data_IF_746170118996
#
_entry.id   IF_746170118996
#
_cell.length_a   1.000
_cell.length_b   1.000
_cell.length_c   1.000
_cell.angle_alpha   90.00
_cell.angle_beta   90.00
_cell.angle_gamma   90.00
#
_symmetry.space_group_name_H-M   'P 1'
#
loop_
_entity.id
_entity.type
_entity.pdbx_description
1 polymer ?
#
# COMPACT_ATOMS: atom_id res chain seq x y z
N UNK A 1 -7.19 2.85 -7.99
CA UNK A 1 -6.67 1.37 -7.08
C UNK A 1 -7.37 0.42 -7.82
N UNK A 2 -7.43 -0.77 -7.99
CA UNK A 2 -8.13 -1.84 -8.47
C UNK A 2 -8.41 -2.33 -6.98
N UNK A 3 -9.12 -3.16 -6.49
CA UNK A 3 -9.87 -3.44 -5.19
C UNK A 3 -9.13 -5.10 -4.93
N UNK A 4 -9.43 -5.99 -6.41
CA UNK A 4 -9.01 -6.87 -6.50
C UNK A 4 -7.07 -7.47 -6.29
N UNK A 5 -6.76 -6.30 -7.00
CA UNK A 5 -4.87 -6.27 -6.60
C UNK A 5 -4.91 -6.17 -5.16
N UNK A 6 -5.62 -5.04 -4.58
CA UNK A 6 -4.87 -4.76 -3.37
C UNK A 6 -5.36 -6.11 -2.28
N UNK A 7 -6.69 -6.44 -2.65
CA UNK A 7 -7.04 -8.01 -2.01
C UNK A 7 -5.63 -8.76 -1.99
N UNK A 8 -5.46 -9.26 -3.30
CA UNK A 8 -3.91 -10.18 -3.52
C UNK A 8 -2.76 -9.71 -3.07
N UNK A 9 -2.12 -7.99 -2.91
CA UNK A 9 -0.90 -7.73 -2.01
C UNK A 9 -1.39 -8.16 -0.57
N UNK A 10 -2.36 -7.68 0.23
CA UNK A 10 -2.76 -8.35 1.35
C UNK A 10 -2.85 -9.37 1.40
N UNK A 11 -2.98 -10.38 1.24
CA UNK A 11 -3.57 -11.76 1.43
C UNK A 11 -1.41 -12.66 0.64
N UNK A 12 -0.72 -11.71 -0.42
CA UNK A 12 0.65 -12.42 -0.30
C UNK A 12 1.02 -12.11 1.42
N UNK A 13 1.10 -11.27 1.89
CA UNK A 13 1.87 -10.81 2.59
C UNK A 13 0.94 -11.00 3.95
N UNK A 14 -0.33 -11.90 4.31
CA UNK A 14 -0.55 -12.41 5.48
C UNK A 14 -0.22 -13.83 5.05
N UNK A 15 -0.35 -14.28 3.50
CA UNK A 15 0.29 -16.24 3.67
C UNK A 15 1.52 -15.91 4.33
N UNK A 16 2.92 -14.99 4.17
CA UNK A 16 3.42 -15.38 4.58
C UNK A 16 3.89 -15.21 5.95
N UNK A 17 2.91 -14.23 6.92
CA UNK A 17 2.61 -14.18 8.07
C UNK A 17 2.12 -15.17 8.77
N UNK A 18 1.70 -16.30 8.58
CA UNK A 18 0.58 -17.51 9.45
C UNK A 18 -0.49 -16.71 9.03
N UNK A 19 -0.98 -16.41 8.56
CA UNK A 19 -2.83 -15.81 7.73
C UNK A 19 -2.93 -14.52 8.62
N UNK A 20 -2.22 -13.76 9.79
CA UNK A 20 -2.70 -13.09 10.54
C UNK A 20 -1.44 -12.53 11.05
N UNK A 21 -2.09 -11.07 11.21
CA UNK A 21 -0.45 -9.95 11.64
C UNK A 21 -1.09 -8.77 11.84
N UNK A 22 -0.59 -8.55 12.97
CA UNK A 22 -1.15 -6.50 13.51
C UNK A 22 -1.30 -5.66 12.18
N UNK A 23 -2.33 -5.37 12.01
CA UNK A 23 -3.03 -4.45 10.78
C UNK A 23 -2.10 -3.13 10.64
N UNK A 24 -2.04 -2.79 11.65
CA UNK A 24 -0.76 -1.43 11.75
C UNK A 24 0.51 -2.01 11.00
N UNK A 25 1.17 -3.15 11.04
CA UNK A 25 2.51 -3.17 10.56
C UNK A 25 1.62 -3.69 9.21
N UNK A 26 1.30 -4.66 8.48
CA UNK A 26 0.07 -4.60 7.46
C UNK A 26 0.25 -3.11 6.54
N UNK A 27 -0.25 -2.60 6.91
CA UNK A 27 -0.29 -1.06 6.27
C UNK A 27 1.20 -0.42 6.01
N UNK A 28 1.95 -0.81 6.87
CA UNK A 28 3.38 -0.23 6.74
C UNK A 28 4.44 -1.07 5.74
N UNK A 29 3.86 -2.20 5.69
CA UNK A 29 4.98 -3.37 4.93
C UNK A 29 4.27 -2.92 3.40
N UNK A 30 2.92 -2.57 3.57
CA UNK A 30 2.01 -2.29 1.87
C UNK A 30 2.26 -0.83 1.73
N UNK A 31 2.52 0.28 2.41
CA UNK A 31 3.37 1.14 2.20
C UNK A 31 5.09 1.26 1.55
N UNK A 32 5.58 0.42 2.55
CA UNK A 32 7.38 0.47 2.72
C UNK A 32 7.25 -0.95 0.77
N UNK A 33 6.51 -1.26 0.45
CA UNK A 33 6.56 -2.23 -0.91
C UNK A 33 5.61 -1.69 -1.71
N UNK A 34 5.10 -0.34 -2.13
CA UNK A 34 4.42 0.47 -2.71
C UNK A 34 6.29 1.46 -3.28
N UNK A 35 6.30 1.72 -1.89
CA UNK A 35 7.40 2.73 -2.07
C UNK A 35 9.41 2.30 -2.51
N UNK A 36 9.14 0.91 -2.55
CA UNK A 36 9.98 0.38 -2.99
C UNK A 36 9.81 0.20 -4.49
N UNK A 37 8.95 0.02 -4.98
CA UNK A 37 8.06 -0.39 -6.28
C UNK A 37 8.44 0.85 -7.19
N UNK A 38 7.97 1.95 -6.41
CA UNK A 38 8.25 3.31 -7.13
C UNK A 38 9.53 3.96 -7.36
N UNK A 39 10.67 3.57 -6.07
CA UNK A 39 12.21 3.74 -6.30
C UNK A 39 12.64 3.11 -7.29
N UNK A 40 12.05 2.13 -7.74
CA UNK A 40 12.55 0.80 -8.87
C UNK A 40 12.33 0.77 -9.94
N UNK A 41 10.74 1.73 -10.52
CA UNK A 41 10.23 1.39 -11.47
C UNK A 41 9.77 2.92 -11.58
N UNK A 42 8.99 3.88 -10.81
CA UNK A 42 8.64 4.86 -10.59
C UNK A 42 6.95 5.05 -10.62
N UNK A 43 6.43 3.70 -10.42
CA UNK A 43 5.14 3.54 -9.73
C UNK A 43 4.90 2.26 -8.91
N UNK A 44 3.60 2.46 -8.10
CA UNK A 44 3.62 1.56 -6.72
C UNK A 44 2.59 -0.01 -6.70
N UNK A 45 2.48 -0.27 -6.47
CA UNK A 45 2.08 -1.93 -7.05
C UNK A 45 0.71 -1.51 -6.45
N UNK A 46 0.17 -0.66 -5.39
CA UNK A 46 -1.10 -1.23 -5.08
C UNK A 46 -2.05 -0.04 -5.91
N UNK A 47 -1.80 1.35 -6.55
CA UNK A 47 -1.85 2.54 -6.74
C UNK A 47 -3.25 2.95 -6.13
N UNK A 48 -2.63 2.73 -4.49
CA UNK A 48 -3.77 3.48 -4.08
C UNK A 48 -3.06 5.04 -3.43
N UNK A 49 -4.05 5.99 -3.16
CA UNK A 49 -3.99 6.52 -2.40
C UNK A 49 -3.41 6.91 -0.80
N UNK A 50 -2.30 7.77 -0.89
CA UNK A 50 -1.16 7.96 0.08
C UNK A 50 -1.52 9.40 1.37
N UNK A 51 -1.44 9.13 2.35
CA UNK A 51 -1.71 9.92 3.54
C UNK A 51 -0.57 10.32 4.71
N UNK A 52 -0.50 10.90 5.12
CA UNK A 52 0.36 11.58 6.15
C UNK A 52 -0.87 11.57 7.24
N UNK A 53 -0.21 10.50 8.29
CA UNK A 53 -1.03 10.35 9.56
C UNK A 53 0.00 10.18 11.36
N UNK A 54 -0.90 10.39 11.72
CA UNK A 54 -0.01 10.75 13.17
C UNK A 54 0.99 9.62 13.39
N UNK A 55 0.55 8.42 12.92
CA UNK A 55 1.85 6.83 13.17
C UNK A 55 1.99 6.82 11.96
N UNK A 56 2.70 7.71 10.92
CA UNK A 56 3.68 7.44 9.48
C UNK A 56 2.72 7.02 8.52
N UNK A 57 3.54 7.31 7.71
CA UNK A 57 2.08 7.45 6.07
C UNK A 57 1.53 6.14 5.92
N UNK A 58 0.36 5.99 5.29
CA UNK A 58 -0.76 5.18 5.22
C UNK A 58 -1.31 4.91 3.37
N UNK A 59 -1.85 4.00 3.30
CA UNK A 59 -2.49 3.49 1.72
C UNK A 59 -3.93 4.04 2.47
N UNK A 60 -4.55 4.90 1.62
CA UNK A 60 -5.94 5.18 2.49
C UNK A 60 -7.17 4.29 2.15
N UNK A 61 -7.01 3.92 1.00
CA UNK A 61 -7.47 3.30 0.81
C UNK A 61 -7.98 1.45 1.83
N UNK A 62 -6.70 1.16 1.49
CA UNK A 62 -6.16 -0.21 2.67
C UNK A 62 -6.88 0.19 3.96
N UNK A 63 -6.53 1.63 4.36
CA UNK A 63 -6.73 2.01 5.64
C UNK A 63 -8.32 1.84 5.86
N UNK A 64 -9.51 2.64 4.79
CA UNK A 64 -10.73 2.89 5.01
C UNK A 64 -11.10 1.14 4.64
N UNK A 65 -10.71 0.25 4.34
CA UNK A 65 -11.26 -1.27 4.40
C UNK A 65 -10.52 -1.89 5.85
N UNK A 66 -9.82 -1.84 5.95
CA UNK A 66 -9.45 -2.57 7.53
C UNK A 66 -10.45 -1.32 8.65
N UNK A 67 -11.06 -0.11 8.60
CA UNK A 67 -12.23 -0.14 9.40
C UNK A 67 -13.29 0.28 9.12
N UNK A 68 -13.76 -0.76 7.76
CA UNK A 68 -15.53 -0.97 7.58
C UNK A 68 -15.86 0.42 6.76
N UNK A 69 -15.02 0.96 6.41
CA UNK A 69 -15.31 2.60 6.37
C UNK A 69 -15.19 2.92 4.09
N UNK A 70 -15.26 1.50 3.48
CA UNK A 70 -14.77 2.35 2.19
C UNK A 70 -16.57 2.65 1.66
N UNK A 71 -16.69 3.39 0.87
CA UNK A 71 -17.36 4.62 0.40
C UNK A 71 -18.34 2.97 -0.98
N UNK A 72 -17.81 2.44 -1.05
CA UNK A 72 -18.29 1.49 -2.04
C UNK A 72 -18.59 -0.14 -1.25
N UNK A 73 -19.93 -0.39 -0.89
CA UNK A 73 -20.40 -1.25 0.01
C UNK A 73 -19.99 -2.55 -0.84
N UNK A 74 -20.11 -3.18 -2.52
CA UNK A 74 -19.66 -3.68 -3.29
C UNK A 74 -18.09 -3.92 -2.14
N UNK A 75 -17.38 -3.23 -2.91
CA UNK A 75 -15.86 -3.65 -2.42
C UNK A 75 -15.27 -3.99 -1.19
N UNK A 76 -16.10 -3.36 0.11
CA UNK A 76 -16.46 -3.67 1.19
C UNK A 76 -16.27 -4.99 1.28
N UNK A 77 -17.94 -5.66 1.09
CA UNK A 77 -18.12 -6.70 0.64
C UNK A 77 -17.35 -7.97 0.69
N UNK A 78 -16.80 -7.33 -0.64
CA UNK A 78 -15.46 -8.65 -1.54
C UNK A 78 -14.21 -8.56 -0.34
N UNK A 79 -13.96 -7.30 0.31
CA UNK A 79 -12.97 -7.36 1.41
C UNK A 79 -13.72 -8.26 2.46
N UNK A 80 -14.19 -7.89 3.01
CA UNK A 80 -15.17 -8.80 4.22
C UNK A 80 -15.26 -10.44 3.87
N UNK A 81 -15.23 -10.72 2.55
CA UNK A 81 -15.12 -12.00 2.09
C UNK A 81 -13.95 -13.10 2.18
N UNK A 82 -12.88 -12.04 2.07
CA UNK A 82 -11.29 -12.18 1.92
C UNK A 82 -10.19 -12.31 3.66
N UNK A 83 -10.89 -11.39 4.45
CA UNK A 83 -10.74 -11.22 5.42
C UNK A 83 -11.25 -10.62 6.87
N UNK A 84 -11.15 -10.98 8.10
CA UNK A 84 -11.32 -10.57 8.97
C UNK A 84 -10.82 -9.32 9.96
N UNK A 85 -11.04 -8.74 10.71
CA UNK A 85 -10.32 -7.47 11.34
C UNK A 85 -11.24 -7.82 13.03
N UNK A 86 -9.94 -8.03 13.68
CA UNK A 86 -10.71 -8.37 15.39
C UNK A 86 -8.99 -8.18 16.25
N UNK A 87 -9.57 -7.12 17.19
CA UNK A 87 -8.60 -7.38 18.93
C UNK A 87 -7.09 -6.48 17.86
N UNK A 88 -7.17 -5.56 16.77
CA UNK A 88 -6.21 -5.17 16.33
C UNK A 88 -5.65 -6.05 14.71
N UNK A 89 -6.36 -7.32 15.12
CA UNK A 89 -5.05 -7.90 14.02
C UNK A 89 -6.27 -8.37 12.68
N UNK A 90 -5.50 -7.80 11.09
CA UNK A 90 -6.27 -8.56 10.19
C UNK A 90 -6.14 -9.85 10.22
N UNK A 91 -6.82 -11.00 9.83
CA UNK A 91 -6.67 -12.31 9.65
C UNK A 91 -7.25 -12.77 8.04
N UNK A 92 -6.45 -13.79 7.25
CA UNK A 92 -7.07 -14.27 6.05
C UNK A 92 -8.26 -15.26 6.13
N UNK A 93 -9.35 -15.23 6.16
CA UNK A 93 -10.17 -16.26 6.01
C UNK A 93 -10.53 -16.84 4.75
N UNK A 94 -10.04 -16.58 3.78
CA UNK A 94 -10.04 -17.26 2.19
C UNK A 94 -9.10 -17.33 1.86
N UNK A 95 -8.66 -18.90 1.54
CA UNK A 95 -7.43 -19.98 1.05
C UNK A 95 -7.33 -19.78 -0.24
N UNK A 96 -8.13 -19.32 -0.87
CA UNK A 96 -8.50 -19.42 -2.47
C UNK A 96 -8.62 -18.11 -3.46
N UNK A 97 -7.16 -17.33 -2.85
CA UNK A 97 -6.64 -15.94 -3.79
C UNK A 97 -5.90 -16.12 -4.12
N UNK A 98 -6.26 -16.03 -5.26
CA UNK A 98 -4.66 -16.16 -6.83
C UNK A 98 -3.99 -14.60 -6.54
N UNK A 99 -3.16 -14.39 -6.94
CA UNK A 99 -1.82 -13.61 -7.59
C UNK A 99 -1.49 -13.07 -8.90
N UNK A 100 -3.19 -13.50 -9.52
CA UNK A 100 -3.21 -13.07 -11.18
C UNK A 100 -2.70 -11.39 -11.67
N UNK A 101 -3.21 -10.82 -10.24
CA UNK A 101 -2.97 -9.38 -10.69
C UNK A 101 -1.13 -9.10 -10.39
N UNK A 102 -0.82 -9.74 -9.67
CA UNK A 102 0.93 -9.26 -9.28
C UNK A 102 1.65 -9.84 -10.40
N UNK A 103 2.60 -8.98 -10.42
CA UNK A 103 3.96 -9.79 -11.75
C UNK A 103 4.88 -10.46 -10.66
N UNK A 104 5.85 -10.71 -11.10
CA UNK A 104 7.10 -11.85 -10.27
C UNK A 104 7.79 -10.46 -9.70
N UNK A 105 7.87 -9.49 -10.41
CA UNK A 105 8.34 -8.32 -9.68
C UNK A 105 7.42 -7.58 -8.61
N UNK A 106 6.47 -7.87 -8.71
CA UNK A 106 5.62 -7.06 -7.41
C UNK A 106 5.61 -8.42 -6.36
N UNK A 107 5.64 -9.57 -6.45
CA UNK A 107 6.11 -10.45 -5.81
C UNK A 107 6.90 -10.62 -4.91
N UNK A 108 8.18 -10.58 -5.53
CA UNK A 108 9.10 -10.24 -5.25
C UNK A 108 9.61 -8.93 -4.32
N UNK A 109 9.15 -7.81 -4.67
CA UNK A 109 8.96 -6.74 -3.70
C UNK A 109 8.40 -7.28 -2.16
N UNK A 110 7.40 -7.81 -2.67
CA UNK A 110 6.27 -8.27 -1.64
C UNK A 110 7.08 -9.02 -0.52
N UNK A 111 7.22 -10.18 -0.89
CA UNK A 111 8.54 -10.97 -0.22
C UNK A 111 9.57 -10.87 0.31
N UNK A 112 10.29 -9.75 -0.16
CA UNK A 112 11.70 -8.77 0.50
C UNK A 112 10.97 -8.13 1.71
N UNK A 113 9.79 -7.21 1.18
CA UNK A 113 9.34 -6.74 2.58
C UNK A 113 8.64 -7.44 3.76
N UNK A 114 8.46 -8.73 3.55
CA UNK A 114 7.33 -9.34 4.63
C UNK A 114 8.25 -10.21 4.95
N UNK A 115 9.60 -10.79 4.45
CA UNK A 115 10.38 -11.23 5.25
C UNK A 115 11.97 -10.34 5.81
N UNK A 116 11.33 -9.32 5.53
CA UNK A 116 12.84 -7.97 6.37
C UNK A 116 11.87 -7.76 7.83
N UNK A 117 10.16 -7.80 7.49
CA UNK A 117 9.88 -7.44 8.87
C UNK A 117 9.11 -8.16 9.46
N UNK A 118 9.00 -9.80 9.22
CA UNK A 118 8.60 -10.69 9.67
C UNK A 118 9.43 -10.75 11.19
N UNK A 119 8.00 -11.01 11.78
CA UNK A 119 8.01 -10.96 13.69
C UNK A 119 8.18 -9.65 14.72
N UNK A 120 8.43 -8.59 13.25
CA UNK A 120 8.33 -7.43 14.21
C UNK A 120 6.81 -6.94 15.37
N UNK A 121 7.03 -7.06 15.74
CA UNK A 121 6.04 -5.83 16.97
C UNK A 121 5.61 -4.47 16.80
N UNK A 122 4.42 -4.63 16.90
CA UNK A 122 3.92 -3.15 16.76
C UNK A 122 4.95 -1.89 17.06
N UNK A 123 5.81 -2.12 18.12
CA UNK A 123 6.52 -1.11 18.58
C UNK A 123 7.91 -0.75 17.27
N UNK A 124 8.83 -2.21 17.62
CA UNK A 124 9.37 -1.83 16.21
C UNK A 124 9.09 -1.22 14.91
N UNK A 125 7.81 -1.30 14.47
CA UNK A 125 7.65 -1.23 13.37
C UNK A 125 6.93 0.67 13.07
N UNK A 126 6.69 0.86 14.41
CA UNK A 126 6.36 2.10 14.77
C UNK A 126 7.73 3.19 14.35
N UNK A 127 8.72 2.01 15.27
CA UNK A 127 9.74 2.64 15.63
C UNK A 127 10.70 3.16 14.05
N UNK A 128 10.63 2.06 13.60
CA UNK A 128 10.75 2.21 11.88
C UNK A 128 9.86 3.41 11.26
N UNK A 129 8.67 3.21 11.15
CA UNK A 129 7.97 3.91 10.48
C UNK A 129 7.84 5.76 10.69
N UNK A 130 8.47 5.58 11.75
CA UNK A 130 8.46 7.03 12.48
C UNK A 130 9.84 7.87 11.93
N UNK A 131 11.03 7.19 11.17
CA UNK A 131 12.35 7.94 10.69
C UNK A 131 12.09 8.74 10.04
N UNK A 132 12.23 10.05 10.25
CA UNK A 132 12.07 10.89 9.29
C UNK A 132 13.14 11.05 8.05
N UNK A 133 14.38 10.62 8.49
CA UNK A 133 15.64 10.41 7.31
C UNK A 133 15.19 9.32 6.57
N UNK A 134 14.03 7.95 6.68
CA UNK A 134 14.13 6.92 6.08
C UNK A 134 12.65 7.37 5.28
N UNK A 135 11.79 8.35 5.35
CA UNK A 135 10.56 8.73 5.38
C UNK A 135 10.92 10.34 5.27
N UNK A 136 11.20 10.47 3.99
CA UNK A 136 11.19 12.26 4.34
C UNK A 136 10.14 12.54 3.74
N UNK A 137 9.31 12.13 3.30
CA UNK A 137 8.21 12.10 2.69
C UNK A 137 6.93 12.37 3.69
N UNK A 138 7.19 11.88 5.04
CA UNK A 138 6.24 12.04 5.78
C UNK A 138 6.31 13.06 6.33
N UNK A 139 5.14 13.70 6.55
CA UNK A 139 5.00 14.49 7.66
C UNK A 139 4.46 14.21 8.88
N UNK A 140 4.64 14.57 10.20
CA UNK A 140 3.75 14.21 11.34
C UNK A 140 2.71 15.13 11.53
N UNK A 141 1.43 14.81 11.86
CA UNK A 141 0.23 15.52 11.94
C UNK A 141 -0.16 15.07 13.29
N UNK A 142 -1.23 16.04 13.80
CA UNK A 142 -1.93 15.53 15.15
C UNK A 142 -2.42 14.26 15.25
N UNK A 143 -3.12 13.80 16.03
CA UNK A 143 -3.76 12.20 16.71
C UNK A 143 -5.58 13.08 15.62
N UNK A 144 -6.11 12.37 14.68
CA UNK A 144 -7.38 12.08 13.73
C UNK A 144 -7.16 13.11 12.77
N UNK A 145 -5.75 13.86 12.48
CA UNK A 145 -5.84 14.52 11.37
C UNK A 145 -4.97 13.94 10.11
N UNK A 146 -5.21 13.92 8.85
CA UNK A 146 -4.48 13.64 7.68
C UNK A 146 -3.85 14.09 6.73
N UNK A 147 -3.28 14.56 6.17
CA UNK A 147 -2.39 14.93 4.75
C UNK A 147 -2.01 14.26 3.36
N UNK A 148 -2.71 14.72 2.77
CA UNK A 148 -2.71 13.92 0.72
C UNK A 148 -1.36 13.73 1.32
N UNK A 149 -0.68 12.93 0.75
CA UNK A 149 0.74 12.57 0.44
C UNK A 149 1.23 12.22 -1.47
N UNK A 150 1.55 12.49 -1.75
CA UNK A 150 1.27 12.63 -3.41
C UNK A 150 2.33 11.61 -3.72
N UNK A 151 2.26 10.69 -4.81
CA UNK A 151 3.33 9.93 -5.64
C UNK A 151 5.01 10.37 -5.65
N UNK A 152 4.72 12.00 -6.05
CA UNK A 152 5.63 12.93 -6.62
C UNK A 152 6.58 12.96 -5.16
N UNK A 153 5.66 12.99 -3.79
CA UNK A 153 6.45 13.08 -2.95
C UNK A 153 6.80 12.19 -2.55
N UNK A 154 6.46 10.72 -2.75
CA UNK A 154 7.17 9.60 -2.15
C UNK A 154 8.79 9.37 -3.52
N UNK A 155 8.38 10.00 -4.54
CA UNK A 155 9.56 9.75 -5.70
C UNK A 155 10.65 10.69 -5.41
N UNK A 156 10.27 12.36 -4.45
CA UNK A 156 11.68 12.61 -4.25
C UNK A 156 11.90 12.33 -2.84
N UNK A 157 11.08 11.06 -1.77
CA UNK A 157 11.72 10.95 -0.94
C UNK A 157 12.89 9.99 -1.01
N UNK A 158 12.06 9.15 -1.90
CA UNK A 158 13.31 7.79 -2.56
C UNK A 158 14.43 8.30 -3.42
N UNK A 159 14.63 9.88 -3.57
CA UNK A 159 16.21 10.49 -4.38
C UNK A 159 15.72 10.55 -5.64
N UNK A 160 14.66 10.27 -6.51
CA UNK A 160 14.39 10.12 -7.87
C UNK A 160 14.51 11.88 -8.18
N UNK A 161 15.03 12.51 -9.30
CA UNK A 161 15.56 13.55 -9.54
C UNK A 161 14.02 14.40 -10.23
N UNK A 162 14.24 15.43 -9.89
CA UNK A 162 12.60 16.34 -10.56
C UNK A 162 12.53 16.16 -12.22
N UNK A 163 13.72 15.85 -12.92
CA UNK A 163 13.39 15.95 -14.44
C UNK A 163 12.83 14.14 -14.54
N UNK A 164 13.32 13.43 -14.06
CA UNK A 164 13.01 11.78 -14.11
C UNK A 164 11.29 11.97 -13.76
N UNK A 165 10.87 12.46 -12.50
CA UNK A 165 9.74 12.56 -12.01
C UNK A 165 8.74 12.93 -12.88
N UNK A 166 9.03 14.35 -13.30
CA UNK A 166 8.28 15.00 -14.86
C UNK A 166 7.86 13.77 -15.74
N UNK A 167 9.19 13.21 -16.20
CA UNK A 167 8.99 12.69 -17.12
C UNK A 167 7.93 10.60 -16.90
N UNK A 168 8.00 10.21 -16.05
CA UNK A 168 7.24 9.30 -15.16
C UNK A 168 6.23 9.80 -14.79
N UNK A 169 5.35 11.17 -14.43
CA UNK A 169 4.48 11.48 -14.42
C UNK A 169 3.52 12.16 -15.58
N UNK A 170 4.43 12.33 -16.60
CA UNK A 170 3.62 12.26 -18.14
C UNK A 170 3.86 10.86 -18.52
N UNK A 171 4.41 9.84 -18.54
CA UNK A 171 4.14 8.60 -19.27
C UNK A 171 2.81 8.11 -18.71
N UNK A 172 2.83 8.22 -16.99
CA UNK A 172 1.97 7.66 -16.32
C UNK A 172 0.37 8.56 -16.93
N UNK A 173 0.43 9.68 -17.19
CA UNK A 173 -0.97 10.34 -17.51
C UNK A 173 -1.27 9.94 -18.99
N UNK A 174 -0.25 9.41 -19.51
CA UNK A 174 -0.22 9.20 -21.05
C UNK A 174 -1.23 7.65 -20.92
N UNK A 175 -0.89 6.92 -20.26
CA UNK A 175 -1.19 5.63 -19.88
C UNK A 175 -2.60 5.42 -19.81
N UNK A 176 -3.30 6.69 -18.61
CA UNK A 176 -4.37 6.65 -18.21
C UNK A 176 -5.32 6.84 -19.21
N UNK A 177 -4.88 8.04 -19.95
CA UNK A 177 -5.61 7.94 -21.27
C UNK A 177 -5.80 7.49 -21.96
N UNK A 178 -4.82 6.74 -22.84
CA UNK A 178 -5.08 5.61 -23.54
C UNK A 178 -6.14 4.98 -22.84
N UNK A 179 -5.87 4.27 -21.97
CA UNK A 179 -6.67 3.39 -21.15
C UNK A 179 -8.58 3.20 -21.13
N UNK A 180 -8.73 4.86 -21.28
CA UNK A 180 -9.53 5.42 -20.85
C UNK A 180 -10.64 5.39 -22.69
N UNK A 181 -9.56 5.89 -23.44
CA UNK A 181 -10.18 5.44 -24.54
C UNK A 181 -10.29 3.86 -25.54
N UNK A 182 -9.90 3.22 -25.05
CA UNK A 182 -10.57 1.86 -25.04
C UNK A 182 -11.08 1.04 -24.19
N UNK A 183 -11.94 2.18 -22.55
CA UNK A 183 -12.98 1.16 -22.16
C UNK A 183 -14.37 1.97 -22.71
N UNK A 184 -14.35 3.01 -23.41
CA UNK A 184 -16.00 3.81 -23.97
C UNK A 184 -16.41 3.20 -25.21
N UNK A 185 -16.19 2.20 -25.71
CA UNK A 185 -16.26 1.50 -26.52
C UNK A 185 -17.22 0.25 -26.30
#
# INVERSE_FOLDING_TARGET
MRTEKLIQVVAFILKRNNGSMDYYNLIKECYIADRRSIDSIGRPITGDTYVSMNRGPVLKGLYTFIKGSNESITDQNRWNECFSVSDHKISLISSDISNDFLSDFEENILENVSNQFYGYSYQEMKEYAHDSNRFPEWTPVEVGQELPLSVESIMKGVGISEKEIKLLVAEQKSYDQEATLFHTN
#
